data_IF_483898223837
#
_entry.id   IF_483898223837
#
_cell.length_a   1.000
_cell.length_b   1.000
_cell.length_c   1.000
_cell.angle_alpha   90.00
_cell.angle_beta   90.00
_cell.angle_gamma   90.00
#
_symmetry.space_group_name_H-M   'P 1'
#
loop_
_entity.id
_entity.type
_entity.pdbx_description
1 polymer ?
#
# COMPACT_ATOMS: atom_id res chain seq x y z
N UNK A 1 14.17 5.91 -9.34
CA UNK A 1 13.82 4.97 -10.39
C UNK A 1 14.41 3.23 -9.67
N UNK A 2 12.71 2.96 -8.92
CA UNK A 2 12.94 1.35 -8.50
C UNK A 2 12.17 0.74 -9.53
N UNK A 3 12.51 0.39 -10.40
CA UNK A 3 11.50 -0.33 -11.60
C UNK A 3 11.92 -1.79 -11.64
N UNK A 4 12.68 -2.79 -11.09
CA UNK A 4 12.68 -3.86 -10.34
C UNK A 4 12.08 -4.28 -9.57
N UNK A 5 11.38 -3.47 -8.29
CA UNK A 5 10.58 -3.46 -7.24
C UNK A 5 9.28 -3.47 -8.10
N UNK A 6 9.16 -2.73 -8.95
CA UNK A 6 7.62 -3.05 -9.54
C UNK A 6 7.28 -3.81 -10.44
N UNK A 7 8.78 -4.41 -10.97
CA UNK A 7 7.96 -5.90 -12.32
C UNK A 7 8.27 -6.98 -10.69
N UNK A 8 9.39 -6.69 -9.68
CA UNK A 8 9.12 -8.38 -8.75
C UNK A 8 7.88 -8.00 -8.08
N UNK A 9 7.45 -6.62 -7.82
CA UNK A 9 6.32 -6.82 -7.10
C UNK A 9 4.81 -7.57 -7.96
N UNK A 10 5.12 -6.91 -9.65
CA UNK A 10 3.56 -7.18 -9.71
C UNK A 10 3.54 -8.67 -10.81
N UNK A 11 4.40 -9.47 -10.84
CA UNK A 11 5.17 -10.90 -11.00
C UNK A 11 4.88 -11.44 -10.04
N UNK A 12 5.26 -11.41 -9.12
CA UNK A 12 4.74 -12.17 -7.36
C UNK A 12 2.90 -11.95 -7.12
N UNK A 13 2.39 -10.65 -7.45
CA UNK A 13 1.18 -10.48 -7.33
C UNK A 13 0.22 -10.61 -8.55
N UNK A 14 0.78 -10.99 -9.71
CA UNK A 14 0.36 -11.80 -10.93
C UNK A 14 -0.24 -13.42 -10.50
N UNK A 15 0.75 -13.82 -9.62
CA UNK A 15 0.54 -15.36 -9.58
C UNK A 15 -0.39 -15.63 -8.40
N UNK A 16 -1.42 -16.58 -8.64
CA UNK A 16 -2.29 -16.92 -7.19
C UNK A 16 -1.58 -17.93 -6.04
N UNK A 17 -0.74 -18.40 -6.66
CA UNK A 17 -0.03 -19.27 -5.57
C UNK A 17 0.92 -18.45 -4.48
N UNK A 18 1.46 -17.09 -5.07
CA UNK A 18 2.60 -16.54 -3.99
C UNK A 18 2.02 -14.60 -3.79
N UNK A 19 0.94 -14.44 -4.68
CA UNK A 19 0.28 -13.19 -4.28
C UNK A 19 -0.23 -13.28 -3.21
N UNK A 20 -1.06 -13.84 -2.44
CA UNK A 20 -1.66 -13.31 -1.23
C UNK A 20 -0.50 -13.11 -0.02
N UNK A 21 1.00 -14.28 -0.01
CA UNK A 21 1.73 -14.09 1.19
C UNK A 21 2.69 -12.65 1.02
N UNK A 22 3.03 -12.80 -0.55
CA UNK A 22 3.57 -11.30 -0.77
C UNK A 22 3.09 -10.21 -0.88
N UNK A 23 1.67 -9.91 -0.71
CA UNK A 23 0.74 -8.93 -0.16
C UNK A 23 0.73 -8.30 1.10
N UNK A 24 0.69 -9.89 1.35
CA UNK A 24 0.61 -9.65 3.17
C UNK A 24 1.75 -8.56 3.82
N UNK A 25 2.70 -9.64 3.55
CA UNK A 25 4.48 -9.07 3.58
C UNK A 25 4.50 -7.85 2.97
N UNK A 26 3.84 -7.19 2.49
CA UNK A 26 3.97 -5.97 1.45
C UNK A 26 3.54 -4.80 2.30
N UNK A 27 1.84 -5.75 2.60
CA UNK A 27 1.42 -4.48 3.45
C UNK A 27 2.00 -4.08 4.92
N UNK A 28 1.80 -5.09 5.53
CA UNK A 28 3.11 -5.06 6.97
C UNK A 28 4.04 -4.17 6.95
N UNK A 29 4.77 -4.42 5.82
CA UNK A 29 6.19 -3.25 5.90
C UNK A 29 5.67 -1.94 5.29
N UNK A 30 4.75 -1.59 4.33
CA UNK A 30 4.46 -0.41 4.10
C UNK A 30 3.66 0.18 4.94
N UNK A 31 2.66 -0.40 6.17
CA UNK A 31 2.01 -0.29 7.35
C UNK A 31 3.66 0.58 8.51
N UNK A 32 4.76 -0.57 8.54
CA UNK A 32 5.28 -0.05 9.23
C UNK A 32 6.07 1.42 8.45
N UNK A 33 6.23 2.14 7.78
CA UNK A 33 6.47 3.28 7.00
C UNK A 33 5.44 4.16 6.66
N UNK A 34 4.78 3.86 7.38
CA UNK A 34 3.23 5.08 6.69
C UNK A 34 3.90 6.57 7.16
N UNK A 35 4.64 6.70 7.99
CA UNK A 35 5.38 8.23 8.53
C UNK A 35 6.14 8.65 7.60
N UNK A 36 6.49 7.87 6.78
CA UNK A 36 7.88 8.35 6.17
C UNK A 36 7.03 8.73 5.15
N UNK A 37 5.42 8.84 4.55
CA UNK A 37 4.82 9.19 2.91
C UNK A 37 4.77 10.58 3.40
N UNK A 38 4.52 11.18 5.13
CA UNK A 38 4.13 12.45 4.90
C UNK A 38 5.42 13.45 5.31
N UNK A 39 6.79 12.85 5.52
CA UNK A 39 7.45 13.68 6.15
C UNK A 39 8.56 14.79 4.80
N UNK A 40 7.72 14.69 3.83
CA UNK A 40 8.78 15.56 2.67
C UNK A 40 9.53 14.86 1.74
N UNK A 41 9.68 13.65 1.92
CA UNK A 41 10.66 12.92 0.67
C UNK A 41 9.63 12.02 -0.17
N UNK A 42 9.42 13.24 -1.02
CA UNK A 42 8.45 12.99 -2.78
C UNK A 42 8.83 11.71 -3.24
N UNK A 43 10.06 11.31 -3.50
CA UNK A 43 10.38 9.72 -3.98
C UNK A 43 10.30 8.96 -3.27
N UNK A 44 10.29 8.84 -1.85
CA UNK A 44 10.13 7.37 -1.14
C UNK A 44 8.47 7.82 -0.73
N UNK A 45 8.06 9.06 -0.70
CA UNK A 45 6.02 8.62 -0.99
C UNK A 45 6.07 7.98 -2.09
N UNK A 46 6.02 8.73 -3.14
CA UNK A 46 5.28 8.42 -4.17
C UNK A 46 6.07 6.80 -4.82
N UNK A 47 6.71 6.00 -4.27
CA UNK A 47 7.01 4.36 -4.00
C UNK A 47 5.95 3.91 -2.93
N UNK A 48 6.08 4.29 -2.06
CA UNK A 48 5.28 3.22 -1.10
C UNK A 48 3.63 3.39 -1.48
N UNK A 49 3.18 4.69 -1.51
CA UNK A 49 1.87 5.17 -2.70
C UNK A 49 1.64 4.69 -3.82
N UNK A 50 2.72 4.01 -4.83
CA UNK A 50 2.37 3.09 -5.85
C UNK A 50 2.40 1.65 -5.19
N UNK A 51 3.40 0.96 -4.49
CA UNK A 51 3.08 -0.13 -3.73
C UNK A 51 1.82 -0.40 -3.35
N UNK A 52 1.41 0.38 -2.58
CA UNK A 52 -0.22 0.16 -2.21
C UNK A 52 -0.96 -0.07 -3.12
N UNK A 53 -1.04 1.59 -3.92
CA UNK A 53 -1.93 0.47 -5.06
C UNK A 53 -1.66 -0.94 -5.90
N UNK A 54 -0.36 -1.38 -5.84
CA UNK A 54 -0.35 -2.31 -6.35
C UNK A 54 -0.75 -3.17 -5.56
N UNK A 55 -0.72 -3.63 -4.49
CA UNK A 55 -1.89 -4.64 -3.31
C UNK A 55 -3.02 -4.02 -3.62
N UNK A 56 -3.56 -3.06 -3.46
CA UNK A 56 -5.09 -2.90 -3.89
C UNK A 56 -5.74 -3.10 -5.08
N UNK A 57 -4.51 -3.23 -6.20
CA UNK A 57 -5.34 -3.67 -7.54
C UNK A 57 -5.03 -5.34 -7.63
N UNK A 58 -4.20 -5.50 -6.85
CA UNK A 58 -4.26 -7.79 -6.77
C UNK A 58 -4.82 -8.34 -5.96
N UNK A 59 -6.03 -7.33 -5.06
CA UNK A 59 -6.82 -7.36 -4.30
C UNK A 59 -8.36 -7.47 -5.43
N UNK A 60 -7.97 -6.45 -5.85
CA UNK A 60 -9.42 -6.79 -7.40
C UNK A 60 -8.85 -7.56 -8.22
N UNK A 61 -8.07 -7.97 -8.56
CA UNK A 61 -7.69 -8.96 -9.45
C UNK A 61 -7.72 -10.63 -8.85
N UNK A 62 -7.74 -10.67 -7.50
CA UNK A 62 -7.81 -12.03 -6.70
C UNK A 62 -8.21 -11.66 -5.64
N UNK A 63 -9.77 -11.53 -6.16
CA UNK A 63 -10.93 -10.87 -4.49
C UNK A 63 -11.03 -12.12 -3.60
N UNK A 64 -11.29 -13.21 -3.85
CA UNK A 64 -11.48 -14.83 -3.05
C UNK A 64 -10.21 -14.54 -1.77
N UNK A 65 -8.82 -14.32 -1.96
CA UNK A 65 -7.69 -14.64 -1.64
C UNK A 65 -7.15 -13.46 -0.67
N UNK A 66 -6.71 -12.40 -1.49
CA UNK A 66 -6.16 -11.23 -1.68
C UNK A 66 -7.20 -10.33 -0.26
N UNK A 67 -8.49 -10.75 -0.61
CA UNK A 67 -9.52 -9.68 -0.01
C UNK A 67 -9.34 -10.31 1.51
N UNK A 68 -8.99 -11.50 1.81
CA UNK A 68 -9.04 -11.97 3.91
C UNK A 68 -7.55 -11.67 4.24
N UNK A 69 -6.80 -11.68 3.28
CA UNK A 69 -5.25 -11.04 3.86
C UNK A 69 -5.38 -9.41 4.49
N UNK A 70 -5.96 -8.54 3.40
CA UNK A 70 -6.72 -7.07 3.36
C UNK A 70 -7.08 -6.62 4.47
N UNK A 71 -8.31 -7.42 5.33
CA UNK A 71 -9.22 -6.92 6.03
C UNK A 71 -9.10 -6.63 7.19
N UNK A 72 -7.97 -7.18 7.77
CA UNK A 72 -7.63 -6.97 9.03
C UNK A 72 -6.45 -5.73 8.88
N UNK A 73 -6.06 -5.49 8.06
CA UNK A 73 -5.21 -4.32 7.82
C UNK A 73 -5.93 -3.26 7.24
N UNK A 74 -7.18 -3.32 6.67
CA UNK A 74 -7.99 -1.85 6.52
C UNK A 74 -8.07 -0.89 7.64
N UNK A 75 -8.51 -1.34 9.21
CA UNK A 75 -8.80 -0.41 9.92
C UNK A 75 -7.71 0.62 10.16
N UNK A 76 -6.47 -0.26 10.20
CA UNK A 76 -5.09 0.11 10.81
C UNK A 76 -4.96 1.14 9.31
N UNK A 77 -4.52 0.79 8.18
CA UNK A 77 -4.37 2.09 7.56
C UNK A 77 -5.24 2.96 7.06
N UNK A 78 -6.58 3.03 7.26
CA UNK A 78 -7.47 4.32 7.47
C UNK A 78 -7.24 5.25 8.91
N UNK A 79 -7.31 4.72 9.99
CA UNK A 79 -7.08 5.21 11.09
C UNK A 79 -5.75 6.13 10.94
N UNK A 80 -4.34 5.31 10.88
CA UNK A 80 -3.07 5.83 10.97
C UNK A 80 -3.16 7.01 9.88
N UNK A 81 -3.67 6.66 8.21
CA UNK A 81 -3.58 7.87 7.25
C UNK A 81 -4.26 8.54 8.05
N UNK A 82 -5.52 8.60 8.55
CA UNK A 82 -6.13 10.18 9.45
C UNK A 82 -5.37 10.92 9.96
N UNK A 83 -4.64 9.91 11.12
CA UNK A 83 -3.77 10.42 12.52
C UNK A 83 -2.70 11.07 12.17
N UNK A 84 -2.21 10.62 11.05
CA UNK A 84 -0.83 10.94 10.05
C UNK A 84 -0.83 12.44 9.31
N UNK A 85 -2.13 12.49 8.59
CA UNK A 85 -2.04 13.62 7.84
C UNK A 85 -2.20 14.82 8.66
N UNK A 86 -3.14 14.86 10.16
CA UNK A 86 -2.73 15.81 10.94
C UNK A 86 -1.81 16.39 11.32
N UNK A 87 -0.38 15.79 11.21
CA UNK A 87 0.81 15.92 11.66
C UNK A 87 1.59 16.44 10.67
N UNK A 88 2.14 15.69 9.34
CA UNK A 88 2.52 15.46 8.56
C UNK A 88 2.66 16.89 7.47
N UNK A 89 3.65 16.92 7.58
CA UNK A 89 4.07 18.25 6.60
C UNK A 89 3.53 17.95 4.97
N UNK A 90 3.28 16.84 4.32
CA UNK A 90 2.90 16.78 3.12
C UNK A 90 1.31 15.66 3.52
N UNK A 91 0.64 16.20 4.15
CA UNK A 91 -0.40 15.53 4.30
C UNK A 91 -1.83 14.77 3.19
N UNK A 92 -1.78 15.37 1.86
CA UNK A 92 -2.03 15.06 0.96
C UNK A 92 -1.69 13.58 0.14
N UNK A 93 -0.39 13.14 0.46
CA UNK A 93 -0.19 11.80 0.51
C UNK A 93 -1.17 10.63 0.62
N UNK A 94 -1.76 11.04 2.18
CA UNK A 94 -2.60 10.21 3.09
C UNK A 94 -3.59 10.53 2.33
N UNK A 95 -4.29 11.12 1.80
CA UNK A 95 -5.84 10.87 1.11
C UNK A 95 -5.50 10.59 -0.18
N UNK A 96 -4.89 11.04 -0.63
CA UNK A 96 -4.42 10.07 -1.81
C UNK A 96 -4.28 8.41 -1.90
N UNK A 97 -3.92 7.60 -0.56
CA UNK A 97 -3.62 6.35 -0.86
C UNK A 97 -5.17 6.10 -0.13
N UNK A 98 -6.08 6.73 0.47
CA UNK A 98 -7.22 6.06 0.91
C UNK A 98 -8.37 7.09 -0.17
N UNK A 99 -7.99 7.63 -1.07
CA UNK A 99 -8.52 7.53 -2.57
C UNK A 99 -8.33 6.32 -3.01
N UNK A 100 -7.17 5.81 -3.08
CA UNK A 100 -6.73 4.80 -3.61
C UNK A 100 -7.13 2.86 -3.36
N UNK A 101 -7.51 2.83 -1.81
CA UNK A 101 -8.16 2.36 -1.14
C UNK A 101 -9.93 1.87 -1.20
N UNK A 102 -10.60 3.45 -1.01
CA UNK A 102 -11.70 3.28 -2.03
C UNK A 102 -12.41 3.10 -3.07
N UNK A 103 -11.69 3.11 -3.93
CA UNK A 103 -11.59 2.46 -5.39
C UNK A 103 -11.94 1.29 -6.29
#
# INVERSE_FOLDING_TARGET
HNFALQIVGNTFLSNCGTSPIFATVLVEYLLGRMEEMGNGNAERSNLYLKLFKLVFGSVQLFAAENEHMLRPHLHQIVNRSMELAMTAKEPYNYFLLLRALFR
#
